data_IF_837722774284
#
_entry.id   IF_837722774284
#
_cell.length_a   1.000
_cell.length_b   1.000
_cell.length_c   1.000
_cell.angle_alpha   90.00
_cell.angle_beta   90.00
_cell.angle_gamma   90.00
#
_symmetry.space_group_name_H-M   'P 1'
#
loop_
_entity.id
_entity.type
_entity.pdbx_description
1 polymer ?
#
# COMPACT_ATOMS: atom_id res chain seq x y z
N UNK A 1 -14.93 -28.65 -6.78
CA UNK A 1 -13.59 -28.07 -7.00
C UNK A 1 -12.55 -29.37 -7.73
N UNK A 2 -12.06 -29.47 -7.99
CA UNK A 2 -10.60 -30.69 -8.53
C UNK A 2 -9.76 -30.63 -7.17
N UNK A 3 -9.17 -32.03 -7.21
CA UNK A 3 -8.08 -31.55 -5.79
C UNK A 3 -6.67 -30.40 -5.77
N UNK A 4 -7.00 -30.35 -7.16
CA UNK A 4 -5.64 -28.68 -7.39
C UNK A 4 -6.34 -27.56 -7.25
N UNK A 5 -7.48 -27.29 -6.96
CA UNK A 5 -8.11 -26.32 -6.91
C UNK A 5 -8.54 -25.81 -5.22
N UNK A 6 -8.48 -26.44 -4.70
CA UNK A 6 -8.59 -27.08 -3.38
C UNK A 6 -7.17 -26.60 -2.61
N UNK A 7 -6.20 -27.38 -2.96
CA UNK A 7 -4.92 -27.02 -2.86
C UNK A 7 -4.57 -25.56 -2.94
N UNK A 8 -4.50 -24.96 -4.12
CA UNK A 8 -4.33 -23.46 -4.47
C UNK A 8 -5.56 -22.83 -3.64
N UNK A 9 -6.59 -22.87 -2.92
CA UNK A 9 -7.30 -22.13 -2.09
C UNK A 9 -6.40 -22.04 -1.02
N UNK A 10 -5.88 -23.51 -0.55
CA UNK A 10 -5.33 -23.55 1.22
C UNK A 10 -4.23 -22.69 0.72
N UNK A 11 -3.45 -23.00 -0.10
CA UNK A 11 -2.08 -22.03 -0.33
C UNK A 11 -2.73 -19.96 -0.30
N UNK A 12 -3.53 -20.01 -0.65
CA UNK A 12 -3.99 -18.06 -0.87
C UNK A 12 -4.20 -17.79 1.20
N UNK A 13 -5.45 -19.09 1.45
CA UNK A 13 -5.86 -18.85 2.85
C UNK A 13 -4.89 -18.79 3.84
N UNK A 14 -3.68 -19.98 3.46
CA UNK A 14 -2.94 -19.84 4.73
C UNK A 14 -1.70 -18.28 4.31
N UNK A 15 -1.06 -18.20 3.29
CA UNK A 15 -0.73 -16.96 3.06
C UNK A 15 -1.18 -15.52 3.38
N UNK A 16 -2.61 -15.31 3.39
CA UNK A 16 -3.16 -14.32 3.90
C UNK A 16 -3.22 -14.53 5.19
N UNK A 17 -3.53 -15.44 5.92
CA UNK A 17 -2.85 -15.70 7.98
C UNK A 17 -2.27 -15.51 8.19
N UNK A 18 -0.52 -15.54 6.89
CA UNK A 18 0.55 -15.77 7.85
C UNK A 18 0.99 -14.11 7.59
N UNK A 19 0.78 -13.89 6.45
CA UNK A 19 1.19 -12.32 5.63
C UNK A 19 0.24 -11.53 5.75
N UNK A 20 -0.81 -11.73 5.95
CA UNK A 20 -2.06 -11.13 5.58
C UNK A 20 -2.43 -9.29 6.53
N UNK A 21 -3.43 -8.77 6.16
CA UNK A 21 -3.84 -7.62 6.86
C UNK A 21 -3.53 -6.67 6.22
N UNK A 22 -4.23 -5.31 5.40
CA UNK A 22 -3.76 -3.97 5.23
C UNK A 22 -2.88 -3.73 5.82
N UNK A 23 -2.05 -2.61 5.42
CA UNK A 23 -1.19 -1.63 5.85
C UNK A 23 -1.79 -0.52 6.54
N UNK A 24 -3.00 -0.31 6.13
CA UNK A 24 -3.90 0.67 6.63
C UNK A 24 -4.44 0.16 7.92
N UNK A 25 -4.74 -0.98 8.36
CA UNK A 25 -5.40 -1.52 9.19
C UNK A 25 -4.32 -2.33 10.49
N UNK A 26 -3.09 -2.15 10.49
CA UNK A 26 -1.89 -1.93 11.13
C UNK A 26 -1.84 -0.71 11.32
N UNK A 27 -2.02 -0.14 10.83
CA UNK A 27 -1.86 1.52 11.66
C UNK A 27 -3.33 2.09 12.20
N UNK A 28 -4.31 1.18 12.44
CA UNK A 28 -5.29 1.72 13.23
C UNK A 28 -6.29 2.78 12.14
N UNK A 29 -6.70 2.82 10.60
CA UNK A 29 -6.93 3.27 9.64
C UNK A 29 -7.71 2.63 9.31
N UNK A 30 -9.29 3.33 9.42
CA UNK A 30 -10.60 2.93 9.01
C UNK A 30 -10.79 3.17 7.52
N UNK A 31 -10.31 2.43 6.12
CA UNK A 31 -10.52 3.07 4.57
C UNK A 31 -11.97 2.46 4.44
N UNK A 32 -12.66 1.94 5.02
CA UNK A 32 -13.96 1.31 5.04
C UNK A 32 -15.17 2.15 5.12
N UNK A 33 -14.69 3.18 6.13
CA UNK A 33 -15.45 4.86 6.21
C UNK A 33 -15.71 5.14 5.25
N UNK A 34 -14.42 5.79 3.97
CA UNK A 34 -14.35 6.90 3.28
C UNK A 34 -14.35 7.75 3.78
N UNK A 35 -14.20 7.98 5.20
CA UNK A 35 -14.04 9.32 5.63
C UNK A 35 -13.02 10.01 5.03
N UNK A 36 -13.07 11.37 4.41
CA UNK A 36 -11.93 12.28 4.36
C UNK A 36 -10.61 12.09 4.94
N UNK A 37 -10.67 12.11 6.09
CA UNK A 37 -9.23 11.86 7.15
C UNK A 37 -8.86 10.67 6.93
N UNK A 38 -9.98 9.57 6.96
CA UNK A 38 -9.51 8.71 7.44
C UNK A 38 -8.38 8.15 5.50
N UNK A 39 -8.57 8.76 5.08
CA UNK A 39 -8.00 8.26 3.21
C UNK A 39 -6.80 9.36 3.58
N UNK A 40 -6.97 10.78 4.05
CA UNK A 40 -6.33 11.10 4.15
C UNK A 40 -4.64 10.48 5.00
N UNK A 41 -5.32 9.89 6.19
CA UNK A 41 -4.23 9.32 6.96
C UNK A 41 -3.31 8.34 6.00
N UNK A 42 -4.10 7.43 5.19
CA UNK A 42 -3.52 6.62 4.45
C UNK A 42 -2.71 7.51 3.67
N UNK A 43 -2.93 8.16 2.94
CA UNK A 43 -2.01 8.77 1.90
C UNK A 43 -0.63 9.37 2.82
N UNK A 44 -0.96 9.92 4.00
CA UNK A 44 0.33 10.07 4.71
C UNK A 44 1.11 9.03 4.80
N UNK A 45 0.42 8.22 5.27
CA UNK A 45 1.27 6.81 5.39
C UNK A 45 1.82 6.39 3.98
N UNK A 46 1.64 6.53 2.87
CA UNK A 46 1.65 6.13 1.47
C UNK A 46 2.82 7.00 1.28
N UNK A 47 2.99 7.88 1.53
CA UNK A 47 4.10 8.84 1.50
C UNK A 47 5.36 8.66 2.37
N UNK A 48 4.87 8.19 3.30
CA UNK A 48 5.88 7.74 4.74
C UNK A 48 6.66 5.95 3.78
N UNK A 49 5.61 5.08 3.53
CA UNK A 49 5.85 4.22 2.71
C UNK A 49 6.94 3.94 1.15
N UNK A 50 6.63 5.09 0.83
CA UNK A 50 7.54 5.07 -0.51
C UNK A 50 8.68 5.51 -0.55
N UNK A 51 9.18 6.01 0.48
CA UNK A 51 10.92 5.73 0.30
C UNK A 51 11.61 5.03 0.38
N UNK A 52 12.79 5.29 0.52
CA UNK A 52 13.41 4.04 0.49
C UNK A 52 13.84 3.71 1.80
N UNK A 53 12.72 3.12 2.89
CA UNK A 53 13.22 2.98 4.15
C UNK A 53 12.77 2.04 4.73
N UNK A 54 12.85 1.75 6.21
CA UNK A 54 12.28 -0.04 6.33
C UNK A 54 11.13 0.89 7.11
N UNK A 55 10.20 -0.61 6.85
CA UNK A 55 8.82 -0.62 7.53
C UNK A 55 8.49 -0.34 8.30
N UNK A 56 9.21 -0.99 9.31
CA UNK A 56 9.15 0.02 10.82
C UNK A 56 9.26 1.34 11.03
N UNK A 57 10.41 1.78 10.52
CA UNK A 57 10.75 2.98 10.52
C UNK A 57 9.59 3.95 9.77
N UNK A 58 8.67 3.59 8.87
CA UNK A 58 7.81 4.22 8.17
C UNK A 58 6.28 3.93 9.15
N UNK A 59 6.44 3.05 9.45
CA UNK A 59 4.83 2.77 11.08
C UNK A 59 5.16 3.55 12.18
N UNK A 60 6.69 3.73 12.79
CA UNK A 60 6.84 4.04 13.37
C UNK A 60 6.96 6.11 13.60
N UNK A 61 7.45 6.49 12.44
CA UNK A 61 7.42 8.18 11.55
C UNK A 61 5.29 8.17 12.14
N UNK A 62 4.82 7.67 11.31
CA UNK A 62 3.22 7.92 11.24
C UNK A 62 3.06 7.71 13.32
N UNK A 63 3.24 6.69 13.83
CA UNK A 63 3.24 6.87 15.18
C UNK A 63 3.11 8.35 15.36
N UNK A 64 4.43 8.73 15.56
CA UNK A 64 4.70 10.11 15.97
C UNK A 64 4.02 11.48 15.45
N UNK A 65 3.65 11.30 14.05
CA UNK A 65 1.96 11.90 13.44
C UNK A 65 1.26 12.01 14.34
N UNK A 66 0.63 10.97 14.27
CA UNK A 66 -0.37 10.50 15.33
C UNK A 66 -0.22 11.28 16.87
N UNK A 67 1.04 10.88 17.57
CA UNK A 67 1.31 11.57 18.70
C UNK A 67 0.76 13.49 18.66
N UNK A 68 1.42 13.63 17.36
CA UNK A 68 1.74 15.09 17.45
C UNK A 68 0.31 15.24 16.73
N UNK A 69 -1.10 14.45 16.73
CA UNK A 69 -2.19 14.97 16.16
C UNK A 69 -2.49 15.47 15.05
N UNK A 70 -1.21 15.52 14.12
CA UNK A 70 -0.64 15.76 12.86
C UNK A 70 -1.51 14.86 11.32
N UNK A 71 -2.49 14.44 11.32
CA UNK A 71 -2.93 13.58 10.57
C UNK A 71 -4.10 14.13 9.93
N UNK A 72 -4.14 15.38 9.55
CA UNK A 72 -5.04 16.20 8.21
C UNK A 72 -4.75 17.17 7.99
N UNK A 73 -5.04 17.06 6.36
CA UNK A 73 -4.45 18.31 5.60
C UNK A 73 -4.34 19.60 6.07
N UNK A 74 -4.73 20.03 6.92
CA UNK A 74 -4.89 21.24 8.15
C UNK A 74 -4.03 20.95 8.98
N UNK A 75 -3.88 20.02 9.73
CA UNK A 75 -2.51 20.05 10.82
C UNK A 75 -1.63 19.76 10.17
N UNK A 76 -1.30 19.19 8.44
CA UNK A 76 0.20 19.32 8.24
C UNK A 76 0.59 20.96 7.40
N UNK A 77 -0.89 21.44 7.05
CA UNK A 77 -0.31 23.17 6.84
C UNK A 77 -0.03 23.94 8.06
N UNK A 78 -0.88 23.78 9.30
CA UNK A 78 -0.38 24.62 10.34
C UNK A 78 0.69 24.01 11.11
N UNK A 79 1.29 22.77 10.86
CA UNK A 79 2.56 22.31 11.43
C UNK A 79 3.77 23.46 10.59
N UNK A 80 4.68 24.40 11.06
CA UNK A 80 5.36 24.80 10.24
C UNK A 80 6.70 23.59 9.76
N UNK A 81 7.39 24.00 8.62
CA UNK A 81 8.35 23.09 7.90
C UNK A 81 9.12 22.29 9.09
N UNK A 82 9.60 23.15 10.23
CA UNK A 82 10.54 22.59 10.98
C UNK A 82 9.81 21.67 12.08
N UNK A 83 8.80 21.41 12.51
CA UNK A 83 7.78 20.65 13.09
C UNK A 83 7.46 19.69 12.30
N UNK A 84 7.06 19.86 11.45
CA UNK A 84 7.14 18.22 10.16
C UNK A 84 8.71 17.27 10.41
N UNK A 85 9.88 18.20 10.13
CA UNK A 85 11.30 17.34 10.36
C UNK A 85 11.27 16.60 11.66
N UNK A 86 10.90 17.78 12.71
CA UNK A 86 11.09 17.25 14.19
C UNK A 86 9.96 15.63 14.30
N UNK A 87 8.87 15.63 13.81
CA UNK A 87 8.08 15.14 13.74
C UNK A 87 9.21 13.03 12.89
N UNK A 88 9.29 13.86 11.77
CA UNK A 88 10.12 12.87 11.06
C UNK A 88 11.31 12.14 11.43
N UNK A 89 11.71 12.80 12.52
CA UNK A 89 13.14 12.29 13.24
C UNK A 89 12.77 11.60 13.92
N UNK A 90 11.90 11.89 15.01
CA UNK A 90 11.49 11.37 16.05
C UNK A 90 10.81 9.79 15.95
N UNK A 91 10.52 9.71 14.67
CA UNK A 91 10.28 8.07 14.45
C UNK A 91 11.36 7.42 13.37
N UNK A 92 12.78 8.11 13.30
CA UNK A 92 13.67 7.57 12.75
C UNK A 92 14.01 7.80 11.21
N UNK A 93 13.06 8.82 10.24
CA UNK A 93 13.06 9.07 8.98
C UNK A 93 14.00 9.81 8.87
N UNK A 94 15.38 9.95 9.74
CA UNK A 94 16.66 11.21 9.78
C UNK A 94 17.09 11.17 8.03
N UNK A 95 17.12 10.23 7.37
CA UNK A 95 17.81 9.85 5.59
C UNK A 95 17.22 10.41 4.60
N UNK A 96 15.49 11.24 5.14
CA UNK A 96 14.62 11.87 4.42
C UNK A 96 13.89 13.19 4.87
N UNK A 97 13.95 13.25 6.08
CA UNK A 97 12.96 14.27 6.89
C UNK A 97 13.16 15.40 6.05
N UNK A 98 14.06 16.14 5.76
CA UNK A 98 13.95 17.74 5.04
C UNK A 98 12.92 17.43 3.62
N UNK A 99 13.48 16.26 2.81
CA UNK A 99 12.81 16.25 1.86
C UNK A 99 11.21 16.01 2.00
N UNK A 100 11.16 15.35 2.87
CA UNK A 100 9.47 14.88 3.19
C UNK A 100 9.12 15.83 3.70
N UNK A 101 9.45 16.47 4.31
CA UNK A 101 8.28 17.85 5.29
C UNK A 101 8.36 18.43 4.14
N UNK A 102 9.28 18.88 3.31
CA UNK A 102 9.36 19.71 1.83
C UNK A 102 8.28 19.31 1.10
N UNK A 103 7.84 18.15 0.78
CA UNK A 103 7.18 17.06 -0.27
C UNK A 103 5.60 17.06 0.81
N UNK A 104 5.22 16.79 1.94
CA UNK A 104 4.44 16.96 2.60
C UNK A 104 3.63 18.11 2.69
N UNK A 105 4.15 19.42 2.98
CA UNK A 105 4.05 20.95 2.57
C UNK A 105 3.57 20.99 1.36
N UNK A 106 4.11 21.00 0.30
CA UNK A 106 3.83 21.42 -0.79
C UNK A 106 2.62 20.36 -1.68
N UNK A 107 2.62 19.09 -1.40
CA UNK A 107 1.20 17.86 -1.44
C UNK A 107 -0.21 18.22 -0.82
N UNK A 108 0.20 18.72 0.12
CA UNK A 108 -1.29 18.83 0.76
C UNK A 108 -1.62 20.41 0.68
N UNK A 109 -0.57 21.32 0.11
CA UNK A 109 -0.97 22.43 0.13
C UNK A 109 -1.91 22.88 -1.57
N UNK A 110 -1.36 21.61 -2.78
CA UNK A 110 -1.98 21.46 -3.80
C UNK A 110 -3.43 20.93 -3.23
N UNK A 111 -3.37 19.90 -2.81
CA UNK A 111 -4.57 19.30 -2.77
C UNK A 111 -5.77 20.12 -2.00
N UNK A 112 -5.29 21.02 -1.39
CA UNK A 112 -6.08 21.78 -0.31
C UNK A 112 -6.68 23.11 -1.47
N UNK A 113 -5.84 23.29 -2.13
CA UNK A 113 -6.34 24.72 -3.41
C UNK A 113 -6.73 23.73 -4.60
N UNK A 114 -6.81 22.62 -4.82
CA UNK A 114 -7.39 21.88 -6.07
C UNK A 114 -8.52 21.06 -5.58
N UNK A 115 -8.60 20.74 -4.52
CA UNK A 115 -9.44 19.55 -4.21
C UNK A 115 -10.01 20.02 -2.60
N UNK A 116 -10.16 20.96 -1.72
CA UNK A 116 -10.20 21.36 -0.61
C UNK A 116 -9.57 19.87 0.27
N UNK A 117 -8.78 19.99 0.03
CA UNK A 117 -7.74 19.19 1.33
C UNK A 117 -8.42 17.87 1.10
N UNK A 118 -9.37 16.74 0.28
CA UNK A 118 -10.15 15.55 0.29
C UNK A 118 -9.47 14.97 -1.13
N UNK A 119 -8.90 13.84 -0.71
CA UNK A 119 -8.53 12.91 -1.94
C UNK A 119 -9.98 12.45 -2.16
N UNK A 120 -11.28 11.90 -1.76
CA UNK A 120 -12.69 11.75 -2.53
C UNK A 120 -12.64 12.38 -3.30
N UNK A 121 -12.86 13.84 -3.33
CA UNK A 121 -13.16 14.96 -4.37
C UNK A 121 -12.16 14.71 -5.57
N UNK A 122 -10.71 14.23 -5.47
CA UNK A 122 -9.63 14.19 -6.15
C UNK A 122 -10.23 12.62 -6.77
N UNK A 123 -10.25 11.70 -6.01
CA UNK A 123 -10.74 10.70 -7.39
C UNK A 123 -12.25 10.74 -7.61
N UNK A 124 -13.22 11.22 -7.31
CA UNK A 124 -14.30 11.76 -7.85
C UNK A 124 -14.24 12.74 -9.40
N UNK A 125 -13.38 13.90 -9.65
CA UNK A 125 -12.46 14.44 -10.64
C UNK A 125 -11.78 13.60 -11.77
N UNK A 126 -11.33 12.58 -11.39
CA UNK A 126 -10.55 11.43 -12.44
C UNK A 126 -11.55 10.88 -13.35
N UNK A 127 -11.08 10.82 -14.08
CA UNK A 127 -12.17 10.30 -15.56
C UNK A 127 -11.78 8.40 -15.35
N UNK A 128 -11.07 8.01 -14.74
CA UNK A 128 -10.34 6.71 -14.74
C UNK A 128 -9.24 6.53 -13.85
N UNK A 129 -8.72 5.08 -13.94
CA UNK A 129 -7.52 4.50 -13.12
C UNK A 129 -6.55 5.58 -13.39
N UNK A 130 -6.19 5.12 -14.66
CA UNK A 130 -4.73 6.14 -15.55
C UNK A 130 -4.70 7.49 -14.84
N UNK A 131 -6.24 8.39 -15.23
CA UNK A 131 -6.25 10.00 -15.10
C UNK A 131 -5.99 10.05 -13.25
N UNK A 132 -6.95 9.34 -12.66
CA UNK A 132 -6.65 9.14 -11.15
C UNK A 132 -4.87 8.99 -10.68
N UNK A 133 -4.25 7.98 -11.10
CA UNK A 133 -2.53 8.20 -10.87
C UNK A 133 -1.91 9.61 -11.39
N UNK A 134 -2.56 9.77 -12.41
CA UNK A 134 -1.75 11.19 -12.80
C UNK A 134 -2.08 12.04 -12.14
N UNK A 135 -3.50 12.35 -11.75
CA UNK A 135 -4.12 13.81 -10.55
C UNK A 135 -3.04 13.64 -9.38
N UNK A 136 -3.17 11.99 -8.85
CA UNK A 136 -2.26 12.08 -7.69
C UNK A 136 -1.07 12.11 -7.89
N UNK A 137 -0.04 12.12 -8.98
CA UNK A 137 1.28 12.52 -9.20
C UNK A 137 1.46 13.65 -9.24
N UNK A 138 0.49 14.57 -9.74
CA UNK A 138 0.79 16.06 -10.10
C UNK A 138 0.08 16.80 -8.60
N UNK A 139 -0.24 16.27 -7.75
CA UNK A 139 -0.25 17.16 -5.97
C UNK A 139 1.23 17.25 -5.93
N UNK A 140 2.11 16.56 -6.27
CA UNK A 140 3.58 17.54 -5.89
C UNK A 140 4.52 16.61 -6.21
N UNK A 141 5.82 17.53 -6.39
CA UNK A 141 7.09 16.67 -6.62
C UNK A 141 7.55 15.65 -5.74
N UNK A 142 7.81 14.39 -6.17
CA UNK A 142 8.36 13.05 -5.07
C UNK A 142 6.62 12.39 -4.90
N UNK A 143 5.74 12.76 -5.19
CA UNK A 143 4.86 11.92 -5.55
C UNK A 143 4.94 10.66 -6.40
N UNK A 144 5.63 9.59 -6.79
CA UNK A 144 6.07 8.67 -7.77
C UNK A 144 5.23 7.96 -8.25
N UNK A 145 5.08 6.78 -8.99
CA UNK A 145 4.41 5.83 -9.37
C UNK A 145 4.22 4.43 -8.31
N UNK A 146 5.51 4.41 -7.27
CA UNK A 146 5.91 3.63 -5.96
C UNK A 146 4.61 4.27 -4.79
N UNK A 147 4.66 5.44 -4.73
CA UNK A 147 3.65 5.94 -3.14
C UNK A 147 2.25 5.78 -3.62
N UNK A 148 2.08 6.34 -5.71
CA UNK A 148 0.75 6.42 -5.74
C UNK A 148 0.32 4.92 -5.70
N UNK A 149 0.80 3.97 -6.15
CA UNK A 149 0.64 2.31 -6.41
C UNK A 149 0.40 2.08 -4.65
N UNK A 150 1.16 2.29 -4.13
CA UNK A 150 0.94 1.89 -2.29
C UNK A 150 -0.22 2.39 -1.72
N UNK A 151 -0.48 3.43 -2.26
CA UNK A 151 -2.10 4.45 -2.01
C UNK A 151 -3.35 3.14 -2.48
N UNK A 152 -3.11 3.05 -3.60
CA UNK A 152 -4.12 2.87 -4.43
C UNK A 152 -4.87 1.08 -4.50
N UNK A 153 -3.18 0.49 -4.30
CA UNK A 153 -3.55 -1.06 -3.76
C UNK A 153 -4.47 -1.06 -3.09
N UNK A 154 -4.77 -0.18 -1.46
CA UNK A 154 -5.51 -0.73 -0.55
C UNK A 154 -7.02 -0.01 -0.44
N UNK A 155 -7.33 0.89 -1.96
CA UNK A 155 -8.67 1.51 -1.68
C UNK A 155 -9.20 0.57 -3.18
N UNK A 156 -8.20 -0.74 -3.59
CA UNK A 156 -8.88 -1.02 -4.37
C UNK A 156 -10.25 -1.38 -4.45
N UNK A 157 -10.81 -1.90 -3.64
CA UNK A 157 -11.73 -2.80 -2.85
C UNK A 157 -13.07 -1.71 -2.49
N UNK A 158 -12.59 -0.34 -2.36
CA UNK A 158 -13.66 1.24 -1.94
C UNK A 158 -13.64 2.00 -3.20
N UNK A 159 -12.49 2.00 -4.30
CA UNK A 159 -12.49 3.13 -5.20
C UNK A 159 -12.76 2.60 -6.65
N UNK A 160 -13.53 3.13 -7.27
CA UNK A 160 -13.52 2.59 -8.81
C UNK A 160 -12.90 2.69 -9.44
N UNK A 161 -11.62 3.68 -9.39
CA UNK A 161 -11.23 3.90 -10.39
C UNK A 161 -9.35 3.54 -9.86
N UNK A 162 -9.68 2.94 -8.48
CA UNK A 162 -8.26 2.30 -7.99
C UNK A 162 -8.08 0.95 -8.85
N UNK A 163 -7.09 0.99 -9.63
CA UNK A 163 -6.96 -0.23 -10.28
C UNK A 163 -5.10 -0.40 -10.81
N UNK A 164 -4.22 0.22 -9.82
CA UNK A 164 -2.43 0.19 -9.95
C UNK A 164 -2.22 -1.43 -10.40
N UNK A 165 -1.66 -1.17 -11.06
CA UNK A 165 -0.75 -2.76 -11.46
C UNK A 165 -0.10 -3.57 -10.30
N UNK A 166 -0.27 -4.56 -10.14
CA UNK A 166 0.79 -5.66 -9.17
C UNK A 166 2.45 -4.36 -8.65
N UNK A 167 2.39 -4.48 -7.76
CA UNK A 167 3.83 -3.85 -7.29
C UNK A 167 5.10 -5.10 -7.77
N UNK A 168 6.18 -4.63 -8.18
CA UNK A 168 7.00 -5.84 -8.44
C UNK A 168 7.61 -6.56 -7.33
N UNK A 169 7.33 -6.45 -5.79
CA UNK A 169 7.31 -7.41 -4.80
C UNK A 169 6.18 -8.30 -5.18
N UNK A 170 4.86 -7.74 -5.36
CA UNK A 170 3.81 -8.79 -5.07
C UNK A 170 3.84 -9.62 -6.55
N UNK A 171 4.16 -9.26 -7.34
CA UNK A 171 4.43 -10.08 -9.11
C UNK A 171 5.49 -11.36 -9.04
N UNK A 172 6.64 -10.65 -7.81
CA UNK A 172 7.17 -11.79 -7.84
C UNK A 172 7.16 -12.87 -6.81
N UNK A 173 6.25 -12.79 -5.46
CA UNK A 173 5.41 -13.45 -5.18
C UNK A 173 4.47 -14.28 -5.29
N UNK A 174 4.01 -13.96 -6.10
CA UNK A 174 2.58 -14.34 -7.27
C UNK A 174 3.26 -15.56 -7.90
N UNK A 175 4.28 -14.93 -9.23
CA UNK A 175 5.17 -15.65 -9.69
C UNK A 175 5.91 -16.98 -9.04
N UNK A 176 6.57 -16.81 -7.94
CA UNK A 176 7.22 -17.67 -7.14
C UNK A 176 6.29 -19.16 -6.83
N UNK A 177 4.80 -18.29 -6.00
CA UNK A 177 3.68 -19.41 -5.65
C UNK A 177 3.19 -19.79 -6.70
N UNK A 178 3.64 -19.72 -7.63
CA UNK A 178 2.50 -20.52 -9.38
C UNK A 178 1.22 -19.95 -9.09
N UNK A 179 1.12 -18.66 -8.73
CA UNK A 179 -0.46 -18.08 -8.38
C UNK A 179 -0.77 -17.63 -9.46
N UNK A 180 0.27 -17.16 -10.26
CA UNK A 180 -0.03 -16.41 -11.88
C UNK A 180 1.24 -16.70 -12.61
N UNK A 181 1.62 -16.85 -14.30
CA UNK A 181 2.46 -17.48 -14.89
C UNK A 181 2.76 -16.02 -15.91
N UNK A 182 1.84 -14.80 -15.87
CA UNK A 182 2.20 -13.76 -16.20
C UNK A 182 3.01 -12.93 -15.76
N UNK A 183 4.25 -12.72 -16.39
CA UNK A 183 4.97 -11.44 -16.52
C UNK A 183 4.58 -9.69 -16.63
N UNK A 184 3.40 -9.52 -17.29
CA UNK A 184 2.98 -8.77 -16.82
C UNK A 184 2.14 -7.98 -15.62
N UNK A 185 2.56 -6.96 -15.01
CA UNK A 185 1.42 -6.96 -13.52
C UNK A 185 0.37 -6.63 -13.72
N UNK A 186 -0.56 -5.84 -15.09
CA UNK A 186 -1.91 -5.67 -14.99
C UNK A 186 -1.89 -7.10 -15.52
N UNK A 187 -1.75 -7.57 -16.84
CA UNK A 187 -2.49 -9.55 -16.72
C UNK A 187 -2.20 -9.90 -15.54
N UNK A 188 -1.46 -9.80 -14.96
CA UNK A 188 -1.42 -10.91 -13.66
C UNK A 188 -2.66 -10.69 -12.40
N UNK A 189 -2.24 -9.28 -12.02
CA UNK A 189 -3.75 -8.62 -11.14
C UNK A 189 -5.03 -9.10 -11.48
N UNK A 190 -5.50 -8.68 -12.88
CA UNK A 190 -6.97 -9.47 -13.51
C UNK A 190 -6.69 -11.21 -12.90
N UNK A 191 -5.72 -11.73 -13.58
CA UNK A 191 -6.28 -13.47 -13.08
C UNK A 191 -6.11 -13.52 -11.35
N UNK A 192 -5.34 -12.87 -10.65
CA UNK A 192 -5.77 -12.96 -9.15
C UNK A 192 -6.58 -12.41 -8.78
N UNK A 193 -7.32 -11.50 -9.01
CA UNK A 193 -8.43 -10.91 -8.75
C UNK A 193 -9.51 -12.51 -9.28
N UNK A 194 -9.70 -12.90 -10.60
CA UNK A 194 -10.75 -13.73 -10.92
C UNK A 194 -10.68 -14.48 -9.99
N UNK A 195 -9.31 -15.33 -9.92
CA UNK A 195 -9.00 -15.93 -9.23
C UNK A 195 -9.45 -16.18 -7.59
N UNK A 196 -9.24 -15.01 -6.83
CA UNK A 196 -10.13 -14.32 -5.47
C UNK A 196 -11.29 -14.47 -5.41
N UNK A 197 -12.04 -14.03 -6.87
CA UNK A 197 -13.22 -13.94 -6.45
C UNK A 197 -13.98 -15.49 -6.05
N UNK A 198 -13.27 -16.82 -6.93
CA UNK A 198 -13.85 -18.16 -6.79
C UNK A 198 -13.66 -18.49 -5.57
N UNK A 199 -12.66 -17.77 -4.65
CA UNK A 199 -11.85 -18.26 -3.26
C UNK A 199 -13.54 -18.36 -2.03
N UNK A 200 -13.52 -18.89 -1.20
CA UNK A 200 -14.19 -18.35 0.12
C UNK A 200 -13.17 -17.81 1.35
N UNK A 201 -14.25 -16.44 1.03
CA UNK A 201 -12.88 -15.62 1.49
C UNK A 201 -13.30 -15.08 3.39
N UNK A 202 -14.35 -15.69 3.44
CA UNK A 202 -14.52 -15.45 5.41
C UNK A 202 -14.34 -14.11 5.76
N UNK A 203 -14.52 -12.89 4.56
CA UNK A 203 -14.83 -11.57 4.98
C UNK A 203 -13.40 -10.82 4.68
N UNK A 204 -12.82 -11.64 4.01
CA UNK A 204 -11.09 -11.01 3.50
C UNK A 204 -11.31 -10.25 2.42
N UNK A 205 -10.66 -9.49 1.85
CA UNK A 205 -10.88 -8.75 0.39
C UNK A 205 -9.56 -8.95 -0.37
N UNK A 206 -9.41 -8.52 -1.45
CA UNK A 206 -8.85 -8.69 -2.38
C UNK A 206 -7.35 -8.32 -2.21
N UNK A 207 -7.52 -6.69 -1.46
CA UNK A 207 -6.41 -6.12 -0.24
C UNK A 207 -6.05 -6.94 0.56
N UNK A 208 -6.30 -7.62 1.02
CA UNK A 208 -5.49 -9.01 2.41
C UNK A 208 -4.01 -9.59 1.73
N UNK A 209 -5.16 -10.20 0.35
CA UNK A 209 -3.73 -11.08 -0.47
C UNK A 209 -3.21 -10.51 -0.99
N UNK A 210 -3.61 -9.19 -1.71
CA UNK A 210 -2.00 -8.12 -2.29
C UNK A 210 -1.32 -7.88 -1.39
N UNK A 211 -1.56 -7.55 0.35
CA UNK A 211 -0.73 -6.94 1.09
C UNK A 211 0.08 -8.09 1.36
N UNK A 212 -0.49 -9.13 1.32
CA UNK A 212 0.70 -10.50 1.92
C UNK A 212 1.57 -11.02 0.68
N UNK A 213 0.80 -10.63 -0.10
CA UNK A 213 2.33 -10.92 -1.51
C UNK A 213 3.46 -10.14 -1.61
N UNK A 214 2.99 -8.73 -1.21
CA UNK A 214 3.92 -7.98 -1.22
C UNK A 214 5.01 -8.40 -0.03
N UNK A 215 4.37 -8.16 1.34
CA UNK A 215 5.19 -8.69 2.24
C UNK A 215 6.26 -9.81 1.94
N UNK A 216 5.26 -10.88 1.06
CA UNK A 216 6.29 -12.51 1.12
C UNK A 216 7.50 -11.33 0.02
N UNK A 217 7.16 -11.05 -1.02
CA UNK A 217 7.92 -10.50 -2.40
C UNK A 217 9.39 -9.77 -1.26
N UNK A 218 8.56 -8.59 -0.61
CA UNK A 218 9.31 -7.84 -0.05
C UNK A 218 10.47 -8.27 0.99
N UNK A 219 9.90 -9.00 2.24
CA UNK A 219 10.93 -9.63 3.07
C UNK A 219 11.27 -10.98 2.85
N UNK A 220 10.91 -11.72 1.73
CA UNK A 220 11.30 -12.97 1.76
C UNK A 220 12.32 -13.73 0.39
N UNK A 221 11.13 -13.16 -0.93
CA UNK A 221 11.69 -13.66 -2.00
C UNK A 221 12.90 -12.71 -2.40
N UNK A 222 12.60 -11.48 -2.19
CA UNK A 222 13.88 -10.25 -2.88
C UNK A 222 15.23 -10.58 -1.94
N UNK A 223 14.69 -11.44 -1.02
CA UNK A 223 15.83 -11.22 -0.04
C UNK A 223 16.40 -12.68 0.20
N UNK A 224 15.95 -13.64 -0.70
CA UNK A 224 16.49 -14.97 -1.13
C UNK A 224 16.35 -15.83 0.15
N UNK A 225 15.25 -15.49 1.28
CA UNK A 225 15.04 -16.29 2.59
C UNK A 225 14.26 -17.05 2.63
N UNK A 226 14.80 -18.00 1.91
CA UNK A 226 13.67 -18.95 1.64
C UNK A 226 13.50 -19.45 2.72
N UNK A 227 14.28 -20.39 3.64
CA UNK A 227 14.54 -20.92 5.00
C UNK A 227 13.90 -20.67 5.92
N UNK A 228 13.62 -19.54 5.94
CA UNK A 228 12.95 -19.18 7.12
C UNK A 228 11.30 -18.33 6.14
N UNK A 229 11.22 -18.76 5.19
CA UNK A 229 10.03 -18.30 4.94
C UNK A 229 8.74 -18.78 5.49
N UNK A 230 7.61 -18.20 5.76
CA UNK A 230 6.36 -18.81 6.28
C UNK A 230 6.10 -20.03 5.50
N UNK A 231 6.06 -19.65 4.24
CA UNK A 231 5.58 -20.22 2.86
C UNK A 231 6.27 -21.31 2.07
N UNK A 232 7.68 -21.30 2.67
CA UNK A 232 8.84 -22.74 1.90
C UNK A 232 7.84 -23.90 1.84
N UNK A 233 7.14 -24.49 2.45
CA UNK A 233 6.33 -25.67 2.38
C UNK A 233 5.68 -26.05 1.21
N UNK A 234 4.88 -24.72 0.82
CA UNK A 234 4.02 -24.89 -0.30
C UNK A 234 5.07 -23.84 -1.29
N UNK A 235 5.84 -23.45 -1.27
CA UNK A 235 6.70 -22.81 -2.41
C UNK A 235 7.31 -23.59 -3.55
N UNK A 236 6.64 -23.49 -4.40
CA UNK A 236 7.81 -24.77 -5.54
C UNK A 236 8.76 -24.41 -6.22
N UNK A 237 9.27 -23.03 -5.54
CA UNK A 237 10.85 -22.28 -5.86
C UNK A 237 11.83 -22.44 -4.27
N UNK A 238 10.96 -23.27 -3.31
CA UNK A 238 12.02 -23.38 -2.07
C UNK A 238 13.05 -24.07 -2.64
N UNK A 239 14.45 -23.48 -2.85
CA UNK A 239 15.70 -24.20 -2.36
C UNK A 239 16.09 -25.47 -1.50
N UNK A 240 15.78 -26.54 -1.49
CA UNK A 240 16.37 -27.32 -0.44
C UNK A 240 17.75 -27.30 -0.32
#
# INVERSE_FOLDING_TARGET
MSTSEIAQQGLRMKLVKELGGTYSSALDINLASMESEEVFKWFLASVLFGARIGESIAMNTYKEFEKANVLSAEAILETEWQGLVDILDQGGYVRYDFKTATKLSEVTRTLKEKYEGDLNRLHFFAKGGRDLEKKLQSLGKGIGPVTVNIFLRELRDIWEKAEPPLSEPALLAAGNLKLTQATDAAVALKELKAMWETTEQGGLRFSDLEAALVRLGKNYCRKKKCLVCPMKEECPKTIK
#
